data_IF_671748247429
#
_entry.id   IF_671748247429
#
_cell.length_a   1.000
_cell.length_b   1.000
_cell.length_c   1.000
_cell.angle_alpha   90.00
_cell.angle_beta   90.00
_cell.angle_gamma   90.00
#
_symmetry.space_group_name_H-M   'P 1'
#
loop_
_entity.id
_entity.type
_entity.pdbx_description
1 polymer ?
#
# COMPACT_ATOMS: atom_id res chain seq x y z
N UNK A 1 -6.84 -39.25 8.33
CA UNK A 1 -6.41 -37.97 7.83
C UNK A 1 -8.02 -37.49 7.84
N UNK A 2 -8.22 -36.36 8.35
CA UNK A 2 -8.75 -35.14 8.54
C UNK A 2 -8.42 -34.66 9.52
N UNK A 3 -8.35 -32.83 9.24
CA UNK A 3 -9.04 -31.86 10.09
C UNK A 3 -8.64 -30.85 9.92
N UNK A 4 -8.63 -29.58 9.65
CA UNK A 4 -8.26 -28.23 10.24
C UNK A 4 -8.81 -27.05 9.22
N UNK A 5 -9.44 -26.85 10.36
CA UNK A 5 -11.00 -25.66 10.30
C UNK A 5 -10.24 -24.23 11.07
N UNK A 6 -10.05 -23.44 10.44
CA UNK A 6 -9.06 -21.98 10.65
C UNK A 6 -10.33 -21.35 10.74
N UNK A 7 -11.08 -21.72 11.84
CA UNK A 7 -12.15 -20.38 12.76
C UNK A 7 -10.90 -19.45 13.18
N UNK A 8 -10.79 -18.48 12.80
CA UNK A 8 -10.29 -17.46 13.48
C UNK A 8 -10.73 -15.89 13.53
N UNK A 9 -11.41 -15.71 15.04
CA UNK A 9 -11.93 -14.89 15.69
C UNK A 9 -10.93 -13.28 16.07
N UNK A 10 -10.68 -12.81 15.17
CA UNK A 10 -10.81 -11.81 15.58
C UNK A 10 -10.88 -10.47 14.56
N UNK A 11 -11.34 -9.12 15.09
CA UNK A 11 -11.47 -7.93 14.71
C UNK A 11 -10.73 -7.82 14.06
N UNK A 12 -10.29 -7.06 12.70
CA UNK A 12 -9.18 -6.71 11.77
C UNK A 12 -8.90 -5.31 12.65
N UNK A 13 -7.70 -4.93 12.63
CA UNK A 13 -7.35 -3.75 13.57
C UNK A 13 -7.56 -2.57 13.44
N UNK A 14 -8.71 -2.03 13.78
CA UNK A 14 -9.07 -0.50 13.13
C UNK A 14 -8.85 0.55 12.50
N UNK A 15 -8.49 0.44 11.22
CA UNK A 15 -7.63 1.29 10.97
C UNK A 15 -7.94 2.80 10.73
N UNK A 16 -7.97 3.70 12.48
CA UNK A 16 -7.41 4.68 12.42
C UNK A 16 -6.46 5.61 11.93
N UNK A 17 -6.26 6.12 11.06
CA UNK A 17 -5.26 7.08 11.19
C UNK A 17 -5.57 8.28 10.23
N UNK A 18 -5.36 9.75 10.22
CA UNK A 18 -6.40 10.94 10.00
C UNK A 18 -4.81 11.53 8.81
N UNK A 19 -5.62 11.91 7.87
CA UNK A 19 -5.13 12.53 6.89
C UNK A 19 -4.69 11.70 5.71
N UNK A 20 -4.84 12.94 4.61
CA UNK A 20 -4.79 12.21 3.22
C UNK A 20 -5.35 11.48 2.45
N UNK A 21 -6.58 11.66 1.83
CA UNK A 21 -7.06 10.90 1.07
C UNK A 21 -7.31 11.38 -0.37
N UNK A 22 -6.86 10.62 -1.50
CA UNK A 22 -6.97 10.56 -2.60
C UNK A 22 -7.51 9.92 -3.23
N UNK A 23 -8.36 10.26 -4.43
CA UNK A 23 -9.73 9.93 -4.87
C UNK A 23 -9.80 9.44 -6.42
N UNK A 24 -9.93 8.17 -6.64
CA UNK A 24 -10.36 7.65 -8.14
C UNK A 24 -12.13 7.39 -8.12
N UNK A 25 -12.69 8.10 -9.09
CA UNK A 25 -14.28 8.16 -8.56
C UNK A 25 -15.03 7.03 -8.76
N UNK A 26 -14.74 5.66 -8.91
CA UNK A 26 -15.10 4.67 -8.99
C UNK A 26 -14.31 3.33 -7.68
N UNK A 27 -13.64 3.41 -6.91
CA UNK A 27 -13.64 3.20 -5.87
C UNK A 27 -12.73 3.44 -5.02
N UNK A 28 -13.02 3.76 -3.70
CA UNK A 28 -12.27 4.60 -2.72
C UNK A 28 -10.82 3.84 -2.20
N UNK A 29 -10.13 4.40 -2.66
CA UNK A 29 -8.38 3.36 -2.22
C UNK A 29 -7.48 5.02 -1.46
N UNK A 30 -7.69 4.50 0.01
CA UNK A 30 -6.73 5.40 0.60
C UNK A 30 -5.36 5.02 0.74
N UNK A 31 -5.00 6.31 0.42
CA UNK A 31 -3.11 6.01 0.42
C UNK A 31 -2.21 6.37 1.57
N UNK A 32 -2.22 5.26 2.81
CA UNK A 32 -1.30 5.59 3.91
C UNK A 32 0.33 5.59 3.91
N UNK A 33 0.60 6.43 4.12
CA UNK A 33 2.04 7.18 3.86
C UNK A 33 2.74 6.49 5.29
N UNK A 34 4.04 5.78 4.74
CA UNK A 34 4.66 5.51 5.99
C UNK A 34 6.00 5.65 5.83
N UNK A 35 6.99 5.76 6.64
CA UNK A 35 8.66 5.96 6.18
C UNK A 35 9.04 4.52 6.70
N UNK A 36 10.03 4.01 5.93
CA UNK A 36 10.91 3.11 5.84
C UNK A 36 11.88 3.56 6.81
N UNK A 37 12.85 2.87 7.94
CA UNK A 37 14.22 2.89 8.79
C UNK A 37 15.27 3.82 8.45
N UNK A 38 15.50 3.89 7.05
CA UNK A 38 16.13 4.54 5.91
C UNK A 38 15.52 5.62 5.63
N UNK A 39 14.56 6.44 6.05
CA UNK A 39 14.06 7.63 5.70
C UNK A 39 13.26 7.42 4.21
N UNK A 40 12.89 6.66 3.68
CA UNK A 40 12.48 6.44 2.47
C UNK A 40 10.80 6.08 2.48
N UNK A 41 10.15 6.53 1.78
CA UNK A 41 9.05 6.94 1.98
C UNK A 41 8.22 5.63 1.07
N UNK A 42 6.65 5.10 1.66
CA UNK A 42 6.27 3.85 1.30
C UNK A 42 4.98 4.29 1.17
N UNK A 43 4.06 3.95 0.17
CA UNK A 43 2.67 4.03 0.45
C UNK A 43 1.98 2.38 0.82
N UNK A 44 1.08 2.80 1.46
CA UNK A 44 0.27 1.51 1.88
C UNK A 44 -1.06 1.62 1.27
N UNK A 45 -1.87 0.65 0.65
CA UNK A 45 -3.15 0.49 -0.43
C UNK A 45 -3.35 -0.53 0.19
N UNK A 46 -4.35 -0.85 0.46
CA UNK A 46 -5.80 -2.32 0.96
C UNK A 46 -4.44 -2.93 1.04
N UNK A 47 -3.31 -2.66 2.39
CA UNK A 47 -2.34 -3.61 2.85
C UNK A 47 -1.29 -4.03 2.40
N UNK A 48 -1.38 -3.65 0.98
CA UNK A 48 0.10 -3.63 -0.08
C UNK A 48 0.99 -2.64 0.30
N UNK A 49 1.98 -2.77 0.23
CA UNK A 49 2.97 -1.85 -0.05
C UNK A 49 3.66 -1.27 -1.14
N UNK A 50 3.90 -0.42 -1.18
CA UNK A 50 4.34 0.53 -2.88
C UNK A 50 5.33 1.28 -2.38
N UNK A 51 6.43 1.28 -3.57
CA UNK A 51 7.68 2.12 -3.30
C UNK A 51 7.56 3.05 -4.38
N UNK A 52 7.97 4.05 -4.58
CA UNK A 52 8.19 5.05 -5.94
C UNK A 52 9.23 4.32 -6.65
N UNK A 53 9.16 4.58 -7.92
CA UNK A 53 10.20 3.56 -8.79
C UNK A 53 10.81 4.93 -10.14
N UNK A 54 10.00 5.44 -10.27
CA UNK A 54 10.58 6.90 -10.71
C UNK A 54 9.81 7.93 -10.31
N UNK A 55 10.12 9.13 -10.44
CA UNK A 55 9.88 10.45 -10.49
C UNK A 55 10.21 11.72 -11.15
N UNK A 56 9.00 12.39 -11.86
CA UNK A 56 9.46 13.58 -12.92
C UNK A 56 8.85 14.54 -12.29
N UNK A 57 9.09 15.68 -13.34
CA UNK A 57 8.22 16.99 -12.55
C UNK A 57 6.97 17.03 -12.48
N UNK A 58 6.19 16.24 -13.22
CA UNK A 58 4.56 15.78 -13.08
C UNK A 58 3.92 14.58 -12.20
N UNK A 59 4.46 13.60 -12.56
CA UNK A 59 4.07 12.59 -11.70
C UNK A 59 5.30 11.56 -10.91
N UNK A 60 4.76 10.93 -9.91
CA UNK A 60 5.26 9.57 -9.36
C UNK A 60 4.60 8.34 -9.91
N UNK A 61 5.50 7.52 -10.06
CA UNK A 61 5.50 6.07 -10.35
C UNK A 61 5.40 5.73 -9.45
N UNK A 62 5.23 4.90 -8.53
CA UNK A 62 4.63 3.83 -7.27
C UNK A 62 4.60 2.58 -8.01
N UNK A 63 5.28 1.57 -7.42
CA UNK A 63 5.04 0.11 -7.63
C UNK A 63 5.06 -0.63 -6.38
N UNK A 64 4.28 -1.92 -7.11
CA UNK A 64 4.70 -2.99 -5.34
C UNK A 64 5.61 -3.05 -4.80
N UNK A 65 6.39 -2.94 -3.96
CA UNK A 65 7.40 -3.69 -3.62
C UNK A 65 7.72 -4.86 -3.51
N UNK A 66 6.86 -6.27 -3.64
CA UNK A 66 7.03 -7.58 -4.47
C UNK A 66 7.73 -7.50 -5.74
N UNK A 67 7.90 -6.09 -6.53
CA UNK A 67 8.46 -5.75 -7.79
C UNK A 67 8.53 -6.12 -8.72
N UNK A 68 9.26 -6.75 -9.64
CA UNK A 68 9.03 -7.31 -11.24
C UNK A 68 8.43 -8.91 -11.08
N UNK A 69 7.79 -9.40 -10.09
CA UNK A 69 6.53 -10.55 -10.00
C UNK A 69 5.39 -9.89 -10.34
N UNK A 70 4.97 -8.85 -9.74
CA UNK A 70 4.16 -8.17 -9.25
C UNK A 70 3.63 -7.16 -10.68
N UNK A 71 2.56 -7.17 -10.81
CA UNK A 71 2.08 -5.41 -11.77
C UNK A 71 1.35 -4.60 -11.74
N UNK A 72 1.21 -4.22 -10.14
CA UNK A 72 0.28 -3.51 -9.45
C UNK A 72 1.25 -2.19 -9.49
N UNK A 73 0.57 -1.36 -9.84
CA UNK A 73 1.51 -0.13 -9.58
C UNK A 73 0.31 1.21 -9.17
N UNK A 74 0.44 2.66 -9.17
CA UNK A 74 -0.36 3.95 -9.04
C UNK A 74 0.64 5.19 -10.02
N UNK A 75 0.09 5.69 -10.71
CA UNK A 75 0.96 7.24 -11.21
C UNK A 75 -0.10 8.01 -10.00
N UNK A 76 0.71 9.11 -9.12
CA UNK A 76 0.23 9.94 -8.64
C UNK A 76 0.99 11.42 -8.96
N UNK A 77 0.26 12.58 -9.27
CA UNK A 77 0.56 13.72 -9.75
C UNK A 77 1.18 14.55 -8.56
N UNK A 78 2.28 15.69 -8.72
CA UNK A 78 2.78 16.23 -7.91
C UNK A 78 1.49 16.92 -7.01
N UNK A 79 0.37 17.36 -7.70
CA UNK A 79 -0.61 17.44 -6.60
C UNK A 79 -1.57 16.38 -5.82
N UNK A 80 -1.07 15.23 -6.06
CA UNK A 80 -1.45 14.32 -5.09
C UNK A 80 -2.33 13.11 -5.50
N UNK A 81 -3.12 13.70 -7.28
CA UNK A 81 -3.61 13.04 -7.80
C UNK A 81 -4.02 11.98 -8.32
N UNK A 82 -4.58 10.70 -8.63
CA UNK A 82 -3.80 9.21 -9.01
C UNK A 82 -4.74 9.20 -10.42
N UNK A 83 -3.82 9.32 -11.26
CA UNK A 83 -3.92 9.57 -12.79
C UNK A 83 -4.22 7.97 -13.42
N UNK A 84 -3.14 7.52 -12.86
CA UNK A 84 -3.43 5.92 -13.55
C UNK A 84 -3.22 4.88 -12.15
N UNK A 85 -3.60 3.86 -12.33
CA UNK A 85 -3.59 2.75 -11.14
C UNK A 85 -3.76 1.16 -11.85
N UNK A 86 -3.18 0.84 -11.58
CA UNK A 86 -2.95 -1.06 -11.46
C UNK A 86 -3.03 -1.63 -10.17
N UNK A 87 -4.26 -1.99 -9.46
CA UNK A 87 -4.18 -2.86 -8.49
C UNK A 87 -4.40 -4.22 -8.24
N UNK A 88 -4.56 -5.28 -9.39
CA UNK A 88 -4.19 -5.98 -9.21
C UNK A 88 -3.21 -7.12 -8.83
N UNK A 89 -3.05 -7.88 -7.92
CA UNK A 89 -1.83 -8.21 -6.94
C UNK A 89 -2.26 -10.05 -7.29
N UNK A 90 -1.45 -10.66 -8.10
CA UNK A 90 -1.16 -12.34 -7.74
C UNK A 90 -0.08 -13.09 -6.54
N UNK A 91 -0.56 -11.78 -5.29
CA UNK A 91 0.57 -12.79 -4.47
C UNK A 91 -0.08 -11.98 -3.44
N UNK A 92 -0.17 -12.75 -2.18
CA UNK A 92 -0.69 -12.41 -1.06
C UNK A 92 -0.52 -10.89 -0.32
N UNK A 93 -0.84 -10.32 0.61
CA UNK A 93 -0.27 -8.79 1.48
C UNK A 93 0.91 -9.31 1.95
N UNK A 94 2.22 -8.44 2.04
CA UNK A 94 2.99 -8.93 3.04
C UNK A 94 2.59 -8.60 4.40
N UNK A 95 3.66 -9.50 5.72
CA UNK A 95 3.25 -9.31 6.86
C UNK A 95 3.71 -7.92 7.51
N UNK A 96 3.43 -6.82 8.57
CA UNK A 96 4.36 -5.27 8.86
C UNK A 96 3.74 -5.09 9.81
N UNK A 97 4.28 -4.35 10.62
CA UNK A 97 3.58 -3.54 11.73
C UNK A 97 3.89 -1.80 11.36
N UNK A 98 3.20 -0.98 11.91
CA UNK A 98 3.08 0.57 11.75
C UNK A 98 3.27 1.21 12.94
N UNK A 99 4.57 1.37 12.97
CA UNK A 99 4.34 2.03 14.32
C UNK A 99 4.95 3.25 14.82
N UNK A 100 4.47 4.52 14.94
CA UNK A 100 4.50 6.12 14.70
C UNK A 100 4.70 6.45 13.14
N UNK A 101 4.02 6.22 12.55
CA UNK A 101 4.43 6.15 11.38
C UNK A 101 5.49 5.84 10.43
N UNK A 102 6.20 4.65 11.00
CA UNK A 102 7.13 3.88 10.66
C UNK A 102 7.12 2.43 10.21
N UNK A 103 7.38 2.24 8.85
CA UNK A 103 6.98 0.80 8.88
C UNK A 103 7.86 -0.05 8.77
N UNK A 104 7.46 -1.28 9.74
CA UNK A 104 8.77 -2.50 10.12
C UNK A 104 8.02 -3.44 9.99
N UNK A 105 9.33 -4.29 8.86
CA UNK A 105 8.82 -6.11 8.20
C UNK A 105 8.72 -6.27 9.54
N UNK A 106 8.20 -7.60 9.50
CA UNK A 106 7.59 -8.42 10.59
C UNK A 106 8.31 -10.11 9.69
#
# INVERSE_FOLDING_TARGET
MTKGNLNHTHNPPSYMIHGDSYVSSRRMSYVHWVTKKNGKKLAIISGFTFYCDKSNTKTEHWKCTFGRKCRAYFLLTKTCEMVRSNFDHDHAPPNFIIHDGNYIKV
#
